data_IF_513014818999
#
_entry.id   IF_513014818999
#
_cell.length_a   1.000
_cell.length_b   1.000
_cell.length_c   1.000
_cell.angle_alpha   90.00
_cell.angle_beta   90.00
_cell.angle_gamma   90.00
#
_symmetry.space_group_name_H-M   'P 1'
#
loop_
_entity.id
_entity.type
_entity.pdbx_description
1 polymer ?
#
# COMPACT_ATOMS: atom_id res chain seq x y z
N UNK A 1 8.94 -14.89 8.25
CA UNK A 1 9.36 -13.67 7.17
C UNK A 1 9.34 -12.97 7.71
N UNK A 2 10.88 -12.19 8.04
CA UNK A 2 11.11 -10.68 8.77
C UNK A 2 10.14 -9.27 8.51
N UNK A 3 9.56 -9.71 7.46
CA UNK A 3 8.25 -8.50 6.37
C UNK A 3 7.07 -8.48 7.47
N UNK A 4 6.46 -10.09 7.12
CA UNK A 4 5.38 -10.07 8.36
C UNK A 4 5.36 -9.62 9.27
N UNK A 5 6.23 -10.12 10.50
CA UNK A 5 6.35 -9.60 11.78
C UNK A 5 6.14 -8.10 11.96
N UNK A 6 6.65 -7.54 11.10
CA UNK A 6 7.18 -6.15 11.06
C UNK A 6 5.21 -5.00 10.99
N UNK A 7 4.84 -5.71 9.94
CA UNK A 7 3.30 -5.79 9.37
C UNK A 7 2.41 -5.98 10.74
N UNK A 8 2.94 -7.04 11.76
CA UNK A 8 1.58 -6.87 12.64
C UNK A 8 1.80 -6.63 13.92
N UNK A 9 3.12 -5.56 13.82
CA UNK A 9 3.75 -5.31 15.21
C UNK A 9 2.96 -3.37 14.59
N UNK A 10 3.25 -3.23 13.06
CA UNK A 10 2.48 -1.90 12.74
C UNK A 10 0.75 -1.73 12.81
N UNK A 11 0.41 -0.79 13.38
CA UNK A 11 -1.06 -0.27 13.41
C UNK A 11 -1.75 0.23 12.23
N UNK A 12 -0.41 0.98 11.39
CA UNK A 12 -1.08 2.00 9.98
C UNK A 12 0.07 1.03 9.64
N UNK A 13 0.29 0.99 8.36
CA UNK A 13 0.68 0.96 6.58
C UNK A 13 0.62 1.61 5.81
N UNK A 14 1.69 2.52 5.14
CA UNK A 14 1.49 3.69 4.12
C UNK A 14 2.25 3.21 2.96
N UNK A 15 1.40 3.30 1.63
CA UNK A 15 2.09 2.34 0.64
C UNK A 15 2.04 3.50 -0.05
N UNK A 16 3.38 3.57 -0.91
CA UNK A 16 3.62 4.98 -1.70
C UNK A 16 3.64 4.81 -3.32
N UNK A 17 2.64 5.16 -3.84
CA UNK A 17 2.11 4.66 -5.48
C UNK A 17 3.06 5.30 -6.15
N UNK A 18 3.92 5.05 -7.00
CA UNK A 18 4.53 5.59 -7.99
C UNK A 18 4.49 5.29 -9.62
N UNK A 19 5.27 5.35 -10.67
CA UNK A 19 4.75 4.93 -11.14
C UNK A 19 4.96 3.57 -11.47
N UNK A 20 6.01 3.01 -11.09
CA UNK A 20 6.41 1.42 -11.09
C UNK A 20 5.73 1.24 -10.26
N UNK A 21 4.51 1.45 -8.98
CA UNK A 21 3.85 0.39 -8.26
C UNK A 21 2.75 -0.71 -8.16
N UNK A 22 2.68 -0.39 -10.01
CA UNK A 22 1.80 -1.88 -10.35
C UNK A 22 2.45 -2.09 -11.22
N UNK A 23 3.80 -2.33 -11.60
CA UNK A 23 4.44 -3.09 -12.71
C UNK A 23 4.97 -4.25 -11.86
N UNK A 24 4.21 -5.13 -13.07
CA UNK A 24 4.98 -6.47 -12.90
C UNK A 24 6.39 -7.39 -12.54
N UNK A 25 5.88 -8.12 -11.50
CA UNK A 25 7.55 -8.89 -11.39
C UNK A 25 8.09 -10.30 -12.22
N UNK A 26 8.62 -10.41 -12.77
CA UNK A 26 9.03 -11.82 -12.74
C UNK A 26 8.50 -12.92 -12.30
N UNK A 27 8.67 -12.55 -10.95
CA UNK A 27 8.55 -13.74 -10.20
C UNK A 27 7.22 -13.49 -9.73
N UNK A 28 5.93 -13.15 -10.75
CA UNK A 28 4.69 -13.08 -9.84
C UNK A 28 4.42 -14.31 -9.60
N UNK A 29 4.22 -15.64 -10.53
CA UNK A 29 3.99 -16.67 -10.28
C UNK A 29 3.86 -17.79 -8.77
N UNK A 30 5.50 -17.44 -8.20
CA UNK A 30 5.99 -17.94 -6.88
C UNK A 30 5.38 -16.74 -5.72
N UNK A 31 4.97 -15.39 -6.18
CA UNK A 31 4.18 -14.66 -5.23
C UNK A 31 3.01 -14.60 -4.66
N UNK A 32 2.53 -14.89 -6.08
CA UNK A 32 0.93 -14.86 -6.15
C UNK A 32 0.66 -13.63 -6.41
N UNK A 33 1.00 -12.95 -6.31
CA UNK A 33 0.56 -11.49 -6.50
C UNK A 33 1.35 -10.71 -7.53
N UNK A 34 1.07 -9.40 -8.26
CA UNK A 34 1.68 -8.67 -9.76
C UNK A 34 2.93 -8.69 -8.72
N UNK A 35 3.77 -8.13 -7.72
CA UNK A 35 4.79 -7.38 -6.87
C UNK A 35 4.63 -8.20 -5.59
N UNK A 36 5.59 -7.56 -5.07
CA UNK A 36 5.73 -7.89 -3.80
C UNK A 36 4.60 -6.56 -2.77
N UNK A 37 4.97 -5.33 -3.35
CA UNK A 37 4.12 -4.35 -2.29
C UNK A 37 2.61 -4.33 -2.70
N UNK A 38 2.16 -5.54 -3.81
CA UNK A 38 0.48 -6.51 -3.68
C UNK A 38 0.38 -6.93 -2.68
N UNK A 39 1.71 -7.96 -2.23
CA UNK A 39 1.22 -9.02 -1.49
C UNK A 39 0.93 -8.27 0.05
N UNK A 40 2.23 -6.96 0.34
CA UNK A 40 2.26 -6.93 1.75
C UNK A 40 0.83 -5.83 1.95
N UNK A 41 0.38 -5.29 0.81
CA UNK A 41 -1.28 -4.59 0.77
C UNK A 41 -1.87 -6.14 1.12
N UNK A 42 -2.15 -7.10 0.37
CA UNK A 42 -3.18 -7.89 0.38
C UNK A 42 -3.25 -8.11 2.35
N UNK A 43 -1.80 -8.60 2.49
CA UNK A 43 -1.27 -8.85 3.87
C UNK A 43 -1.96 -8.12 5.01
N UNK A 44 -1.45 -6.68 5.27
CA UNK A 44 -2.09 -5.61 5.73
C UNK A 44 -3.80 -5.92 5.54
N UNK A 45 -4.11 -5.74 4.58
CA UNK A 45 -5.61 -5.91 4.28
C UNK A 45 -6.20 -7.04 5.02
N UNK A 46 -5.70 -8.20 5.20
CA UNK A 46 -6.08 -9.19 6.18
C UNK A 46 -5.72 -9.28 7.47
N UNK A 47 -4.93 -8.79 7.31
CA UNK A 47 -4.17 -8.22 9.12
C UNK A 47 -5.36 -7.13 9.39
N UNK A 48 -6.38 -7.05 8.81
CA UNK A 48 -7.09 -5.52 9.21
C UNK A 48 -6.70 -4.11 9.66
N UNK A 49 -5.13 -4.17 9.01
CA UNK A 49 -4.72 -2.81 9.58
C UNK A 49 -4.90 -1.56 8.81
N UNK A 50 -4.67 -0.76 9.24
CA UNK A 50 -5.11 0.76 8.52
C UNK A 50 -4.02 1.03 7.14
N UNK A 51 -4.66 1.17 6.30
CA UNK A 51 -4.01 1.29 4.50
C UNK A 51 -4.07 3.08 4.56
N UNK A 52 -3.18 3.18 4.12
CA UNK A 52 -2.81 4.64 3.68
C UNK A 52 -2.16 4.45 2.77
N UNK A 53 -2.58 4.98 1.41
CA UNK A 53 -2.23 4.99 0.20
C UNK A 53 -1.89 6.69 -0.59
N UNK A 54 -0.70 6.77 -0.33
CA UNK A 54 -0.22 7.89 -1.13
C UNK A 54 0.63 7.94 -2.91
N UNK A 55 -0.64 8.05 -3.35
CA UNK A 55 -0.47 8.58 -5.17
C UNK A 55 0.42 9.63 -5.00
N UNK A 56 1.56 9.59 -5.89
CA UNK A 56 2.74 10.57 -6.12
C UNK A 56 1.84 11.18 -7.56
N UNK A 57 1.12 10.69 -8.16
CA UNK A 57 1.04 11.29 -9.27
C UNK A 57 -0.71 10.83 -10.06
N UNK A 58 -1.89 11.50 -9.89
CA UNK A 58 -2.80 10.94 -10.04
C UNK A 58 -3.45 9.85 -11.39
N UNK A 59 -2.17 10.05 -12.45
CA UNK A 59 -2.08 9.45 -13.55
C UNK A 59 -1.49 8.38 -13.74
N UNK A 60 -0.85 8.07 -12.37
CA UNK A 60 -0.37 6.35 -12.14
C UNK A 60 -1.27 5.19 -11.60
N UNK A 61 -1.04 4.19 -12.40
CA UNK A 61 -1.84 2.89 -12.29
C UNK A 61 -2.28 2.90 -10.90
N UNK A 62 -3.04 2.63 -10.32
CA UNK A 62 -3.80 2.28 -9.11
C UNK A 62 -3.81 0.90 -8.60
N UNK A 63 -3.05 0.40 -7.82
CA UNK A 63 -3.07 -1.31 -7.33
C UNK A 63 -4.39 -1.62 -7.12
N UNK A 64 -4.87 -2.40 -8.12
CA UNK A 64 -6.38 -2.98 -7.79
C UNK A 64 -6.74 -3.80 -6.09
N UNK A 65 -5.49 -4.22 -5.62
CA UNK A 65 -5.46 -4.84 -4.14
C UNK A 65 -5.46 -3.59 -3.26
N UNK A 66 -5.35 -2.55 -3.71
CA UNK A 66 -5.68 -0.78 -3.05
C UNK A 66 -7.07 -0.69 -3.14
N UNK A 67 -7.79 -0.70 -4.20
CA UNK A 67 -9.00 -0.81 -4.49
C UNK A 67 -10.00 -2.28 -3.27
N UNK A 68 -11.19 -0.95 -2.97
CA UNK A 68 -12.16 -1.67 -1.94
C UNK A 68 -11.20 -2.38 -0.77
N UNK A 69 -10.44 -1.95 -0.04
CA UNK A 69 -9.55 -2.20 0.99
C UNK A 69 -9.95 -1.22 2.47
N UNK A 70 -10.43 -0.60 2.03
CA UNK A 70 -11.13 1.08 3.09
C UNK A 70 -9.96 1.69 2.85
N UNK A 71 -8.48 0.94 2.04
CA UNK A 71 -7.67 2.34 2.42
C UNK A 71 -7.89 4.27 2.00
N UNK A 72 -6.97 4.88 2.70
CA UNK A 72 -7.67 6.81 2.76
C UNK A 72 -6.62 6.68 1.60
N UNK A 73 -7.27 7.28 0.48
CA UNK A 73 -6.26 8.20 -0.52
C UNK A 73 -5.42 9.49 -0.39
N UNK A 74 -4.47 9.53 -0.42
CA UNK A 74 -4.02 10.90 -0.48
C UNK A 74 -2.94 11.16 -1.64
N UNK A 75 -3.26 12.55 -2.49
CA UNK A 75 -2.74 12.22 -4.04
C UNK A 75 -2.12 13.80 -4.11
N UNK A 76 -0.93 13.50 -2.87
CA UNK A 76 0.51 14.91 -2.63
C UNK A 76 1.54 14.06 -1.76
N UNK A 77 2.56 14.24 -2.02
CA UNK A 77 3.80 13.91 -1.20
C UNK A 77 3.93 14.85 -0.66
N UNK A 78 2.99 15.85 0.15
CA UNK A 78 3.07 16.88 1.01
C UNK A 78 2.94 16.10 2.32
N UNK A 79 4.20 16.24 3.20
CA UNK A 79 4.16 15.85 4.38
C UNK A 79 3.06 16.17 5.59
N UNK A 80 2.33 17.49 4.89
CA UNK A 80 1.58 17.52 6.14
C UNK A 80 0.44 16.88 5.38
N UNK A 81 0.03 16.54 4.19
CA UNK A 81 -1.08 15.48 4.02
C UNK A 81 -1.26 13.85 4.34
N UNK A 82 0.18 13.61 4.27
CA UNK A 82 0.30 12.24 4.83
C UNK A 82 0.34 12.47 6.09
N UNK A 83 1.24 13.31 7.10
CA UNK A 83 0.58 13.43 8.85
C UNK A 83 -0.78 13.55 9.03
N UNK A 84 -1.36 14.22 8.02
CA UNK A 84 -3.43 14.40 8.35
C UNK A 84 -3.66 13.04 7.76
N UNK A 85 -3.33 12.91 7.11
CA UNK A 85 -3.95 11.12 7.08
C UNK A 85 -3.44 10.38 7.74
N UNK A 86 -2.38 9.79 8.49
CA UNK A 86 -1.69 9.43 9.79
C UNK A 86 -2.74 9.36 10.99
N UNK A 87 -3.09 11.41 11.40
CA UNK A 87 -3.79 11.25 12.53
C UNK A 87 -5.44 11.03 12.70
N UNK A 88 -5.92 11.01 10.97
CA UNK A 88 -7.37 11.22 10.69
C UNK A 88 -7.68 9.80 10.70
N UNK A 89 -7.35 9.09 11.70
CA UNK A 89 -7.83 7.62 11.60
C UNK A 89 -7.86 7.60 13.01
#
# INVERSE_FOLDING_TARGET
>A
MLLSRKINEATHVVVIVGKEANKLHKDRGLIGYRNWQNFEVAKAKELGKHIIAVQLNSLYEYPEELKNCGAKRVYSFNHDDIVRAIRGW
#
